data_IF_192066995679
#
_entry.id   IF_192066995679
#
_cell.length_a   1.000
_cell.length_b   1.000
_cell.length_c   1.000
_cell.angle_alpha   90.00
_cell.angle_beta   90.00
_cell.angle_gamma   90.00
#
_symmetry.space_group_name_H-M   'P 1'
#
loop_
_entity.id
_entity.type
_entity.pdbx_description
1 polymer ?
#
# COMPACT_ATOMS: atom_id res chain seq x y z
N UNK A 1 8.76 0.27 18.74
CA UNK A 1 7.15 0.42 19.18
C UNK A 1 7.71 0.18 20.90
N UNK A 2 6.50 1.23 21.11
CA UNK A 2 6.69 1.34 22.37
C UNK A 2 5.90 -0.46 23.54
N UNK A 3 5.07 -1.18 21.85
CA UNK A 3 4.79 -2.24 22.83
C UNK A 3 6.02 -3.46 23.31
N UNK A 4 6.89 -3.21 22.39
CA UNK A 4 8.05 -4.21 22.61
C UNK A 4 9.08 -3.46 24.47
N UNK A 5 8.45 -2.34 24.63
CA UNK A 5 9.60 -2.08 25.79
C UNK A 5 8.28 -2.10 26.99
N UNK A 6 7.34 -2.75 26.75
CA UNK A 6 6.23 -3.64 28.08
C UNK A 6 6.92 -4.73 28.19
N UNK A 7 7.60 -5.62 27.77
CA UNK A 7 8.22 -6.68 27.68
C UNK A 7 8.27 -8.08 26.68
N UNK A 8 8.85 -8.20 25.89
CA UNK A 8 8.44 -9.66 25.72
C UNK A 8 9.74 -11.11 25.39
N UNK A 9 8.77 -11.91 25.66
CA UNK A 9 9.56 -13.45 26.30
C UNK A 9 9.91 -13.90 24.97
N UNK A 10 9.75 -13.57 23.40
CA UNK A 10 10.13 -14.61 22.47
C UNK A 10 10.82 -13.53 21.89
N UNK A 11 11.83 -14.72 21.22
CA UNK A 11 12.74 -13.76 19.67
C UNK A 11 11.96 -13.11 18.74
N UNK A 12 12.41 -11.63 18.84
CA UNK A 12 11.51 -10.70 17.71
C UNK A 12 12.07 -10.61 17.05
N UNK A 13 11.60 -11.15 15.32
CA UNK A 13 12.49 -10.70 14.16
C UNK A 13 11.67 -9.12 14.26
N UNK A 14 12.49 -8.24 12.93
CA UNK A 14 11.73 -7.24 12.54
C UNK A 14 12.15 -7.14 11.34
N UNK A 15 11.14 -6.47 10.41
CA UNK A 15 11.32 -6.25 9.45
C UNK A 15 10.72 -4.85 8.50
N UNK A 16 11.46 -4.23 7.02
CA UNK A 16 10.92 -2.94 6.87
C UNK A 16 11.92 -3.13 5.38
N UNK A 17 11.31 -2.34 4.10
CA UNK A 17 11.66 -2.05 3.23
C UNK A 17 12.92 -0.79 3.29
N UNK A 18 13.25 -0.60 4.71
CA UNK A 18 14.29 0.52 5.53
C UNK A 18 15.51 -0.82 5.83
N UNK A 19 16.40 -0.31 5.75
CA UNK A 19 18.04 -1.31 6.43
C UNK A 19 17.76 -1.11 7.41
N UNK A 20 18.90 -2.22 8.07
CA UNK A 20 18.77 -1.80 10.09
C UNK A 20 17.61 -3.00 10.80
N UNK A 21 17.38 -3.86 9.91
CA UNK A 21 16.33 -5.05 10.16
C UNK A 21 16.11 -5.81 10.07
N UNK A 22 15.89 -7.49 10.63
CA UNK A 22 16.56 -8.86 10.46
C UNK A 22 16.05 -8.86 8.89
N UNK A 23 14.77 -8.29 8.29
CA UNK A 23 14.53 -8.84 7.24
C UNK A 23 14.03 -7.57 6.35
N UNK A 24 14.82 -7.41 5.30
CA UNK A 24 14.76 -5.79 4.53
C UNK A 24 14.42 -6.54 3.12
N UNK A 25 14.03 -5.66 2.16
CA UNK A 25 13.77 -6.25 0.82
C UNK A 25 13.70 -4.30 0.20
N UNK A 26 14.33 -4.12 -1.36
CA UNK A 26 14.24 -2.84 -1.97
C UNK A 26 13.76 -4.09 -3.23
N UNK A 27 12.96 -2.47 -4.15
CA UNK A 27 13.03 -2.54 -5.56
C UNK A 27 13.93 -3.11 -6.12
N UNK A 28 14.68 -3.56 -7.35
CA UNK A 28 15.55 -3.41 -8.12
C UNK A 28 14.98 -2.95 -9.51
N UNK A 29 13.51 -2.75 -9.47
CA UNK A 29 13.14 -2.36 -10.68
C UNK A 29 11.92 -2.17 -10.26
N UNK A 30 11.10 -1.18 -10.88
CA UNK A 30 9.42 -1.21 -10.41
C UNK A 30 8.90 -0.54 -12.45
N UNK A 31 7.91 -1.31 -12.57
CA UNK A 31 7.64 -1.30 -14.06
C UNK A 31 6.22 -2.09 -13.98
N UNK A 32 6.06 -2.83 -15.39
CA UNK A 32 4.75 -3.51 -15.80
C UNK A 32 4.88 -5.12 -14.54
N UNK A 33 6.37 -5.81 -14.60
CA UNK A 33 6.32 -6.63 -13.78
C UNK A 33 7.99 -6.36 -12.39
N UNK A 34 7.41 -5.69 -11.67
CA UNK A 34 8.62 -5.59 -10.59
C UNK A 34 9.84 -6.29 -9.89
N UNK A 35 10.61 -6.08 -10.00
CA UNK A 35 11.66 -7.35 -9.25
C UNK A 35 12.32 -6.02 -7.62
N UNK A 36 11.98 -7.47 -7.06
CA UNK A 36 12.88 -6.75 -6.09
C UNK A 36 13.78 -8.02 -4.96
N UNK A 37 14.51 -7.69 -4.56
CA UNK A 37 16.02 -8.77 -3.67
C UNK A 37 15.35 -8.44 -2.18
N UNK A 38 15.76 -9.40 -1.54
CA UNK A 38 15.27 -9.74 -0.14
C UNK A 38 16.50 -10.01 0.58
N UNK A 39 16.71 -9.65 1.41
CA UNK A 39 17.88 -9.62 2.47
C UNK A 39 17.67 -9.88 4.14
N UNK A 40 18.54 -11.14 4.67
CA UNK A 40 18.12 -11.58 5.71
C UNK A 40 19.75 -11.04 6.88
N UNK A 41 19.38 -9.94 7.70
CA UNK A 41 20.23 -9.78 8.26
C UNK A 41 21.79 -9.01 7.67
N UNK A 42 21.29 -8.36 6.28
CA UNK A 42 22.15 -7.90 4.98
C UNK A 42 22.77 -8.83 4.36
N UNK A 43 22.61 -10.06 4.07
CA UNK A 43 22.95 -10.99 3.28
C UNK A 43 21.53 -10.94 1.92
N UNK A 44 21.87 -11.03 1.29
CA UNK A 44 20.88 -11.47 0.18
C UNK A 44 20.90 -12.99 0.07
N UNK A 45 18.90 -13.34 -0.01
CA UNK A 45 18.61 -14.22 0.56
C UNK A 45 17.75 -15.18 -0.67
N UNK A 46 17.77 -13.74 -1.90
CA UNK A 46 17.09 -14.09 -2.96
C UNK A 46 16.37 -12.86 -4.06
N UNK A 47 14.91 -13.46 -4.64
CA UNK A 47 14.80 -12.26 -5.44
C UNK A 47 13.30 -12.79 -6.05
N UNK A 48 12.36 -11.98 -5.82
CA UNK A 48 11.10 -12.39 -6.71
C UNK A 48 10.33 -11.44 -7.78
N UNK A 49 10.01 -11.37 -8.79
CA UNK A 49 9.24 -11.15 -9.68
C UNK A 49 7.86 -11.03 -8.95
N UNK A 50 7.19 -9.42 -9.33
CA UNK A 50 5.73 -9.37 -9.10
C UNK A 50 4.98 -8.49 -10.00
N UNK A 51 3.67 -8.47 -9.80
CA UNK A 51 3.00 -7.58 -10.21
C UNK A 51 2.03 -6.68 -9.77
N UNK A 52 2.52 -6.58 -7.92
CA UNK A 52 1.54 -5.41 -7.16
C UNK A 52 2.71 -4.22 -6.75
N UNK A 53 2.06 -3.63 -6.93
CA UNK A 53 2.86 -1.84 -6.48
C UNK A 53 2.92 -1.63 -4.80
N UNK A 54 3.95 -0.46 -4.81
CA UNK A 54 3.90 0.27 -3.74
C UNK A 54 4.65 -0.85 -2.34
N UNK A 55 5.40 0.02 -1.91
CA UNK A 55 6.14 -0.45 -0.11
C UNK A 55 5.42 -1.21 0.44
N UNK A 56 4.31 -0.86 0.82
CA UNK A 56 3.50 -1.68 1.44
C UNK A 56 3.21 -3.14 1.43
N UNK A 57 3.31 -3.51 0.23
CA UNK A 57 3.01 -4.79 -0.85
C UNK A 57 4.55 -5.51 -0.67
N UNK A 58 5.69 -4.96 -0.68
CA UNK A 58 6.99 -5.20 0.01
C UNK A 58 7.23 -5.40 1.26
N UNK A 59 6.36 -4.97 2.12
CA UNK A 59 7.07 -4.97 3.55
C UNK A 59 5.34 -6.43 4.03
N UNK A 60 4.08 -6.37 3.54
CA UNK A 60 3.90 -7.86 3.47
C UNK A 60 4.61 -8.60 2.97
N UNK A 61 4.99 -9.07 1.77
CA UNK A 61 6.01 -9.75 1.48
C UNK A 61 6.91 -10.78 2.49
N UNK A 62 7.84 -9.43 2.99
CA UNK A 62 8.79 -9.76 4.00
C UNK A 62 7.90 -10.20 4.93
N UNK A 63 7.04 -9.66 5.73
CA UNK A 63 6.41 -10.55 6.62
C UNK A 63 6.00 -11.85 6.60
N UNK A 64 5.39 -11.90 5.17
CA UNK A 64 4.82 -13.05 4.84
C UNK A 64 6.46 -14.19 4.65
N UNK A 65 7.51 -13.68 4.59
CA UNK A 65 8.01 -14.47 3.92
C UNK A 65 9.01 -15.11 5.42
N UNK A 66 9.14 -14.05 6.85
CA UNK A 66 9.55 -14.30 7.88
C UNK A 66 8.61 -15.53 8.29
N UNK A 67 7.53 -15.09 8.54
CA UNK A 67 6.12 -16.32 8.98
C UNK A 67 6.98 -17.51 8.47
N UNK A 68 6.84 -17.98 7.41
CA UNK A 68 6.78 -19.03 6.38
C UNK A 68 8.10 -19.45 6.66
N UNK A 69 9.09 -18.58 6.74
CA UNK A 69 10.82 -19.75 6.94
C UNK A 69 10.67 -19.97 8.44
N UNK A 70 10.18 -19.18 9.34
CA UNK A 70 9.84 -19.51 10.59
C UNK A 70 9.44 -20.63 11.35
N UNK A 71 8.55 -21.27 10.44
CA UNK A 71 7.98 -22.44 10.67
C UNK A 71 8.46 -23.61 9.52
N UNK A 72 9.87 -23.55 8.96
CA UNK A 72 10.87 -24.46 8.07
C UNK A 72 10.25 -24.34 6.56
N UNK A 73 9.81 -23.26 5.66
CA UNK A 73 9.16 -23.14 4.69
C UNK A 73 10.98 -22.74 4.19
N UNK A 74 11.32 -23.52 3.26
CA UNK A 74 12.45 -22.98 2.49
C UNK A 74 12.54 -22.13 1.83
N UNK A 75 13.38 -20.79 1.83
CA UNK A 75 13.77 -19.42 1.27
C UNK A 75 13.18 -19.33 -0.71
N UNK A 76 13.89 -20.46 -1.36
CA UNK A 76 13.27 -20.48 -2.42
C UNK A 76 12.23 -20.72 -2.39
N UNK A 77 11.52 -21.47 -2.21
CA UNK A 77 9.77 -22.18 -2.35
C UNK A 77 9.40 -20.85 -2.24
N UNK A 78 9.26 -20.32 -1.19
CA UNK A 78 8.50 -19.15 -0.17
C UNK A 78 8.88 -17.68 -1.55
N UNK A 79 10.09 -17.58 -2.13
CA UNK A 79 10.10 -16.78 -2.93
C UNK A 79 9.45 -17.27 -4.16
N UNK A 80 9.41 -17.80 -4.91
CA UNK A 80 8.64 -18.66 -6.02
C UNK A 80 7.14 -18.27 -5.50
N UNK A 81 6.79 -19.06 -4.38
CA UNK A 81 5.79 -18.60 -4.14
C UNK A 81 4.58 -17.12 -4.32
N UNK A 82 5.45 -16.53 -3.56
CA UNK A 82 5.53 -14.81 -3.90
C UNK A 82 5.05 -14.32 -5.82
N UNK A 83 6.13 -14.53 -6.00
CA UNK A 83 6.43 -14.86 -7.46
C UNK A 83 4.98 -15.06 -8.54
N UNK A 84 4.22 -16.13 -7.72
CA UNK A 84 2.84 -16.61 -8.52
C UNK A 84 2.05 -15.90 -7.84
N UNK A 85 1.54 -14.95 -6.72
CA UNK A 85 0.98 -14.31 -5.59
C UNK A 85 0.33 -13.39 -6.92
N UNK A 86 -0.86 -13.29 -7.04
CA UNK A 86 -1.55 -12.46 -7.54
C UNK A 86 -2.23 -11.48 -7.23
N UNK A 87 -2.29 -11.17 -5.62
CA UNK A 87 -2.43 -10.23 -4.80
C UNK A 87 -4.06 -10.80 -4.72
N UNK A 88 -4.75 -9.72 -3.48
CA UNK A 88 -6.25 -9.72 -2.93
C UNK A 88 -6.88 -9.06 -3.70
N UNK A 89 -7.99 -9.49 -3.52
CA UNK A 89 -8.97 -8.52 -4.15
C UNK A 89 -9.23 -7.34 -3.32
N UNK A 90 -9.49 -6.02 -3.87
CA UNK A 90 -9.94 -4.68 -4.19
C UNK A 90 -8.62 -4.43 -2.77
N UNK A 91 -7.42 -4.77 -3.31
CA UNK A 91 -6.09 -4.01 -3.19
C UNK A 91 -5.33 -3.94 -3.93
N UNK A 92 -5.31 -2.28 -4.14
CA UNK A 92 -4.99 -1.99 -5.58
C UNK A 92 -5.43 -2.70 -7.26
N UNK A 93 -5.91 -3.79 -7.08
CA UNK A 93 -6.35 -4.86 -8.00
C UNK A 93 -6.94 -3.83 -9.27
N UNK A 94 -6.54 -4.58 -10.46
CA UNK A 94 -6.42 -4.20 -11.92
C UNK A 94 -7.75 -4.59 -12.40
N UNK A 95 -8.23 -3.66 -12.24
CA UNK A 95 -10.10 -4.35 -12.68
C UNK A 95 -10.14 -4.66 -14.46
N UNK A 96 -9.08 -3.59 -15.01
CA UNK A 96 -9.56 -3.55 -16.60
C UNK A 96 -8.77 -2.41 -17.13
N UNK A 97 -8.41 -1.98 -18.57
CA UNK A 97 -8.58 -0.69 -18.94
C UNK A 97 -9.31 -0.27 -20.07
N UNK A 98 -10.05 0.39 -19.51
CA UNK A 98 -11.10 1.27 -20.54
C UNK A 98 -11.03 2.45 -21.42
N UNK A 99 -11.13 2.42 -22.75
CA UNK A 99 -10.44 3.72 -23.55
C UNK A 99 -9.33 4.57 -23.07
N UNK A 100 -8.18 3.66 -22.65
CA UNK A 100 -6.72 4.22 -22.49
C UNK A 100 -6.71 4.22 -20.65
N UNK A 101 -7.56 4.65 -20.28
CA UNK A 101 -7.81 4.57 -18.64
C UNK A 101 -7.56 3.03 -17.92
N UNK A 102 -6.50 3.15 -16.89
CA UNK A 102 -6.57 1.90 -16.33
C UNK A 102 -7.04 2.61 -14.78
N UNK A 103 -8.20 0.97 -14.65
CA UNK A 103 -8.74 1.03 -13.26
C UNK A 103 -8.87 0.10 -12.60
N UNK A 104 -8.56 0.97 -11.46
CA UNK A 104 -7.76 0.31 -10.14
C UNK A 104 -9.20 0.20 -9.30
N UNK A 105 -9.35 -1.22 -8.01
CA UNK A 105 -9.88 -1.16 -6.99
C UNK A 105 -9.37 -1.19 -6.21
N UNK A 106 -9.06 -0.42 -4.98
CA UNK A 106 -8.58 -0.59 -3.80
C UNK A 106 -9.64 -0.10 -2.46
N UNK A 107 -9.75 -0.74 -1.77
CA UNK A 107 -10.23 -0.73 -0.83
C UNK A 107 -9.72 0.15 0.61
N UNK A 108 -9.15 0.89 0.53
CA UNK A 108 -8.04 2.24 1.05
C UNK A 108 -9.63 2.62 1.59
N UNK A 109 -9.77 2.87 3.15
CA UNK A 109 -10.48 4.00 3.54
C UNK A 109 -9.79 5.02 4.74
N UNK A 110 -8.63 4.92 5.06
CA UNK A 110 -8.20 5.28 5.87
C UNK A 110 -6.71 6.44 5.15
N UNK A 111 -6.84 7.76 5.41
CA UNK A 111 -5.82 8.48 4.20
C UNK A 111 -4.49 8.08 4.31
N UNK A 112 -3.80 7.08 5.74
CA UNK A 112 -2.16 6.48 5.06
C UNK A 112 -2.61 5.41 4.13
N UNK A 113 -3.65 4.69 4.03
CA UNK A 113 -3.95 3.48 2.91
C UNK A 113 -4.12 4.37 1.60
N UNK A 114 -4.97 5.36 1.46
CA UNK A 114 -5.37 6.45 0.46
C UNK A 114 -3.78 7.08 -0.48
N UNK A 115 -3.02 7.31 0.67
CA UNK A 115 -1.66 7.93 0.14
C UNK A 115 -0.07 6.92 -0.07
N UNK A 116 -0.57 5.84 0.24
CA UNK A 116 -0.15 4.56 -0.12
C UNK A 116 -0.26 4.29 -1.51
N UNK A 117 -1.64 4.07 -1.25
CA UNK A 117 -2.20 3.70 -3.04
C UNK A 117 -1.51 4.52 -4.10
N UNK A 118 -1.88 6.14 -3.66
CA UNK A 118 -1.69 7.24 -4.94
C UNK A 118 -0.13 7.03 -5.06
N UNK A 119 0.85 6.95 -4.25
CA UNK A 119 2.28 6.96 -4.38
C UNK A 119 2.52 6.13 -5.22
N UNK A 120 2.11 4.75 -4.47
CA UNK A 120 2.25 3.09 -5.61
C UNK A 120 1.59 3.55 -7.09
N UNK A 121 0.56 4.13 -7.43
CA UNK A 121 0.30 4.42 -8.71
C UNK A 121 1.20 5.48 -9.63
N UNK A 122 1.57 6.53 -8.63
CA UNK A 122 2.53 7.56 -9.13
C UNK A 122 4.11 6.88 -9.35
N UNK A 123 4.77 6.24 -8.09
CA UNK A 123 6.03 5.22 -8.49
C UNK A 123 5.84 4.81 -10.04
N UNK A 124 4.51 3.95 -10.40
CA UNK A 124 5.04 3.13 -11.58
C UNK A 124 4.75 4.02 -12.70
N UNK A 125 3.97 4.92 -12.76
CA UNK A 125 3.51 5.86 -13.93
C UNK A 125 3.40 7.11 -13.62
N UNK A 126 4.49 7.93 -13.67
CA UNK A 126 5.02 8.93 -13.20
C UNK A 126 4.15 10.30 -13.74
N UNK A 127 3.87 9.70 -15.09
CA UNK A 127 2.97 11.16 -16.15
C UNK A 127 1.36 11.16 -16.04
N UNK A 128 0.82 10.12 -15.53
CA UNK A 128 -0.15 9.69 -15.68
C UNK A 128 -1.34 10.63 -14.83
N UNK A 129 -2.71 10.76 -15.21
CA UNK A 129 -2.95 11.83 -14.13
C UNK A 129 -4.31 10.50 -13.41
N UNK A 130 -4.27 10.98 -12.13
CA UNK A 130 -4.77 10.20 -11.39
C UNK A 130 -6.07 10.80 -10.75
N UNK A 131 -6.95 9.80 -11.32
CA UNK A 131 -8.30 10.42 -10.70
C UNK A 131 -8.44 9.27 -9.37
N UNK A 132 -8.71 9.78 -8.60
CA UNK A 132 -9.63 9.24 -7.56
C UNK A 132 -11.22 9.39 -7.06
N UNK A 133 -12.01 8.42 -7.15
CA UNK A 133 -13.47 8.11 -6.81
C UNK A 133 -13.69 7.22 -5.24
N UNK A 134 -13.76 8.08 -4.04
CA UNK A 134 -13.84 8.04 -3.25
C UNK A 134 -15.14 7.41 -2.65
N UNK A 135 -15.56 6.65 -1.57
CA UNK A 135 -16.78 6.59 -0.93
C UNK A 135 -16.37 6.56 0.56
N UNK A 136 -16.83 7.63 1.32
CA UNK A 136 -16.91 8.13 2.76
C UNK A 136 -17.91 6.95 3.59
N UNK A 137 -17.48 5.89 3.84
CA UNK A 137 -18.41 4.73 4.24
C UNK A 137 -17.99 4.22 5.81
N UNK A 138 -16.48 4.62 5.50
CA UNK A 138 -16.23 4.16 7.62
C UNK A 138 -16.78 4.97 8.61
N UNK A 139 -16.39 4.07 9.28
CA UNK A 139 -17.74 5.23 10.67
C UNK A 139 -16.28 6.38 11.03
N UNK A 140 -15.24 6.47 11.19
CA UNK A 140 -14.16 7.41 10.65
C UNK A 140 -14.59 8.13 10.04
N UNK A 141 -14.69 7.89 8.65
CA UNK A 141 -14.84 8.58 7.77
C UNK A 141 -16.04 9.62 7.93
N UNK A 142 -17.29 8.91 7.86
CA UNK A 142 -18.83 9.27 8.59
C UNK A 142 -18.49 10.62 9.45
N UNK A 143 -17.42 10.01 10.73
CA UNK A 143 -17.52 11.33 11.66
C UNK A 143 -16.74 11.80 10.97
N UNK A 144 -15.84 12.09 10.39
CA UNK A 144 -15.22 13.54 9.67
C UNK A 144 -13.78 13.90 10.43
N UNK A 145 -13.49 11.95 11.65
CA UNK A 145 -12.03 12.34 12.42
C UNK A 145 -10.62 12.61 11.99
N UNK A 146 -10.75 12.25 10.62
CA UNK A 146 -9.90 12.26 9.51
C UNK A 146 -9.78 13.11 8.47
N UNK A 147 -10.94 14.15 8.80
CA UNK A 147 -11.07 15.37 7.47
C UNK A 147 -9.50 15.95 7.35
N UNK A 148 -8.76 16.85 8.10
CA UNK A 148 -7.65 17.07 7.80
C UNK A 148 -6.52 16.58 7.24
N UNK A 149 -6.50 15.23 7.49
CA UNK A 149 -5.50 14.21 6.31
C UNK A 149 -5.92 13.87 5.58
N UNK A 150 -7.14 13.49 5.47
CA UNK A 150 -7.81 13.23 4.10
C UNK A 150 -7.60 14.11 3.45
N UNK A 151 -7.77 15.55 3.61
CA UNK A 151 -7.80 16.82 2.61
C UNK A 151 -5.99 16.82 2.03
N UNK A 152 -5.45 16.68 2.85
CA UNK A 152 -3.83 16.57 2.77
C UNK A 152 -3.33 15.34 1.48
N UNK A 153 -3.92 14.59 1.76
CA UNK A 153 -3.64 13.39 0.75
C UNK A 153 -4.70 13.67 -0.40
N UNK A 154 -5.73 14.04 -0.67
CA UNK A 154 -6.33 13.84 -1.96
C UNK A 154 -5.39 14.59 -2.70
N UNK A 155 -4.83 15.86 -1.97
CA UNK A 155 -4.09 16.90 -2.84
C UNK A 155 -3.09 15.91 -3.69
N UNK A 156 -2.62 15.15 -3.39
CA UNK A 156 -1.50 14.43 -4.28
C UNK A 156 -2.36 13.60 -5.71
N UNK A 157 -3.44 13.45 -5.78
CA UNK A 157 -4.09 13.25 -7.10
C UNK A 157 -4.59 14.44 -7.76
N UNK A 158 -4.79 14.34 -9.05
CA UNK A 158 -4.89 15.28 -10.20
C UNK A 158 -6.37 15.81 -10.29
N UNK A 159 -7.26 14.70 -9.89
CA UNK A 159 -9.29 14.61 -9.69
C UNK A 159 -9.73 14.07 -8.51
N UNK A 160 -10.49 14.73 -7.79
CA UNK A 160 -11.53 14.25 -6.66
C UNK A 160 -12.70 13.96 -6.76
N UNK A 161 -13.45 13.05 -7.23
CA UNK A 161 -14.42 12.40 -6.79
C UNK A 161 -15.07 11.78 -5.56
N UNK A 162 -15.73 12.30 -4.42
CA UNK A 162 -16.64 12.24 -3.99
C UNK A 162 -18.13 11.38 -3.81
N UNK A 163 -18.16 10.44 -3.14
CA UNK A 163 -19.41 10.01 -2.94
C UNK A 163 -19.94 10.12 -1.63
N UNK A 164 -20.39 10.91 -1.25
CA UNK A 164 -21.36 10.95 0.27
C UNK A 164 -22.58 10.05 0.61
N UNK A 165 -22.77 10.11 1.83
CA UNK A 165 -24.00 9.36 2.53
C UNK A 165 -24.95 10.45 3.03
N UNK A 166 -25.92 9.95 3.26
CA UNK A 166 -26.60 11.08 3.87
C UNK A 166 -26.54 11.03 5.67
N UNK A 167 -25.33 9.97 5.90
CA UNK A 167 -25.12 10.17 7.62
C UNK A 167 -24.16 10.62 7.47
N UNK A 168 -23.63 11.47 6.90
CA UNK A 168 -21.93 12.38 6.84
C UNK A 168 -22.32 13.47 7.91
N UNK A 169 -21.75 13.35 9.15
CA UNK A 169 -21.71 14.19 10.78
C UNK A 169 -20.88 15.30 9.96
N UNK A 170 -20.07 15.86 8.61
CA UNK A 170 -19.19 17.20 8.26
C UNK A 170 -20.00 17.01 7.15
N UNK A 171 -19.41 18.22 6.43
CA UNK A 171 -19.64 18.70 4.74
C UNK A 171 -18.07 18.64 3.62
N UNK A 172 -17.99 17.61 3.12
CA UNK A 172 -17.06 17.15 2.28
C UNK A 172 -16.58 18.37 1.33
N UNK A 173 -17.83 18.81 0.80
CA UNK A 173 -17.58 19.96 -0.32
C UNK A 173 -16.91 20.98 0.27
N UNK A 174 -17.51 21.90 1.71
CA UNK A 174 -16.57 23.19 2.10
C UNK A 174 -15.24 22.66 2.55
N UNK A 175 -15.09 21.46 3.06
CA UNK A 175 -14.00 20.94 3.55
C UNK A 175 -12.62 21.00 2.30
N UNK A 176 -13.27 20.30 1.02
CA UNK A 176 -12.21 19.88 0.43
C UNK A 176 -12.08 21.41 -0.75
N UNK A 177 -12.83 21.97 -0.56
CA UNK A 177 -13.12 23.13 -1.87
C UNK A 177 -11.93 23.79 -2.49
N UNK A 178 -11.13 24.09 -1.33
CA UNK A 178 -9.74 24.67 -1.91
C UNK A 178 -8.82 23.17 -2.46
N UNK A 179 -9.33 21.95 -2.96
CA UNK A 179 -8.68 20.85 -3.85
C UNK A 179 -9.65 21.85 -5.21
N UNK A 180 -10.82 22.02 -4.76
CA UNK A 180 -11.05 21.74 -6.66
C UNK A 180 -10.72 23.21 -7.79
N UNK A 181 -9.51 23.85 -7.26
CA UNK A 181 -9.04 24.65 -8.24
C UNK A 181 -7.35 24.40 -8.82
N UNK A 182 -7.52 23.19 -8.80
CA UNK A 182 -6.53 22.33 -9.62
C UNK A 182 -6.48 21.73 -10.70
#
# INVERSE_FOLDING_TARGET
>A
SNLLKEGIWTPVETFSSEDGVNWSARYDNIGAKSRFSVFKDGENVGQADWNLLGIHNLENALAALSSAIHVGVNVDVALEALSKFKGVKRRLEKRGIFKGITLYDDFAHHPTAIRATIRALRSRESNCRIVIVLELRSNTMRMGLHRDSLKKVLSEADLICILGSDDLTWDPESTLASLGEK
#
